data_IF_785052840228
#
_entry.id   IF_785052840228
#
_cell.length_a   1.000
_cell.length_b   1.000
_cell.length_c   1.000
_cell.angle_alpha   90.00
_cell.angle_beta   90.00
_cell.angle_gamma   90.00
#
_symmetry.space_group_name_H-M   'P 1'
#
loop_
_entity.id
_entity.type
_entity.pdbx_description
1 polymer ?
#
# COMPACT_ATOMS: atom_id res chain seq x y z
N UNK A 1 14.14 4.06 1.38
CA UNK A 1 13.23 4.91 0.35
C UNK A 1 12.53 6.22 -0.08
N UNK A 2 12.34 6.31 -1.39
CA UNK A 2 11.77 7.83 -1.60
C UNK A 2 10.70 7.69 -1.86
N UNK A 3 9.39 8.51 -1.35
CA UNK A 3 8.06 9.09 -1.61
C UNK A 3 7.99 8.00 -3.22
N UNK A 4 8.88 8.86 -4.24
CA UNK A 4 8.44 8.47 -5.62
C UNK A 4 8.69 6.51 -6.16
N UNK A 5 9.31 6.13 -5.23
CA UNK A 5 9.82 4.91 -5.39
C UNK A 5 8.58 4.21 -4.83
N UNK A 6 8.46 4.11 -3.73
CA UNK A 6 7.56 3.87 -2.68
C UNK A 6 5.89 3.77 -3.22
N UNK A 7 5.58 4.66 -4.01
CA UNK A 7 4.52 4.48 -4.76
C UNK A 7 4.52 3.66 -5.83
N UNK A 8 5.25 3.33 -6.23
CA UNK A 8 5.29 2.05 -7.66
C UNK A 8 5.07 0.92 -7.21
N UNK A 9 5.46 0.44 -5.93
CA UNK A 9 5.06 -0.72 -4.90
C UNK A 9 3.59 -1.01 -4.37
N UNK A 10 2.69 0.34 -5.06
CA UNK A 10 1.28 0.69 -5.11
C UNK A 10 0.37 -0.39 -6.01
N UNK A 11 0.96 -1.02 -7.12
CA UNK A 11 0.30 -1.93 -8.25
C UNK A 11 1.05 -2.93 -8.68
N UNK A 12 -0.03 -3.83 -9.06
CA UNK A 12 0.08 -4.86 -8.81
C UNK A 12 1.00 -6.06 -7.47
N UNK A 13 0.60 -5.50 -6.80
CA UNK A 13 1.76 -5.79 -5.50
C UNK A 13 1.11 -7.21 -4.55
N UNK A 14 0.16 -7.66 -5.40
CA UNK A 14 -0.57 -9.08 -4.79
C UNK A 14 0.68 -9.97 -3.89
N UNK A 15 1.51 -10.96 -4.86
CA UNK A 15 2.51 -11.40 -4.75
C UNK A 15 3.88 -10.76 -3.79
N UNK A 16 3.55 -9.89 -3.15
CA UNK A 16 4.76 -9.37 -2.75
C UNK A 16 3.91 -9.04 -1.17
N UNK A 17 2.52 -8.53 -1.20
CA UNK A 17 1.61 -8.04 0.33
C UNK A 17 1.60 -9.64 0.70
N UNK A 18 1.36 -10.79 0.07
CA UNK A 18 1.18 -11.78 0.61
C UNK A 18 2.33 -12.50 1.78
N UNK A 19 3.52 -12.02 1.20
CA UNK A 19 4.93 -12.09 2.37
C UNK A 19 5.02 -11.55 3.46
N UNK A 20 4.04 -9.82 3.85
CA UNK A 20 3.95 -8.73 4.60
C UNK A 20 3.09 -9.46 5.83
N UNK A 21 3.98 -8.92 7.00
CA UNK A 21 2.85 -9.45 8.22
C UNK A 21 1.62 -8.04 8.15
N UNK A 22 2.55 -6.77 7.39
CA UNK A 22 1.89 -5.29 8.03
C UNK A 22 1.39 -4.74 6.68
N UNK A 23 0.83 -3.84 6.63
CA UNK A 23 0.50 -3.13 5.04
C UNK A 23 -0.08 -1.92 5.38
N UNK A 24 -0.41 -0.91 4.93
CA UNK A 24 -0.61 0.83 4.95
C UNK A 24 -1.11 0.88 3.91
N UNK A 25 -1.92 1.70 3.84
CA UNK A 25 -2.37 2.79 2.96
C UNK A 25 -2.52 4.25 3.02
N UNK A 26 -1.53 4.83 2.04
CA UNK A 26 -1.09 5.96 1.94
C UNK A 26 -2.22 6.98 1.88
N UNK A 27 -3.77 6.74 1.70
CA UNK A 27 -4.87 7.74 1.49
C UNK A 27 -5.24 7.85 2.86
N UNK A 28 -5.46 7.08 3.38
CA UNK A 28 -6.41 6.71 4.77
C UNK A 28 -5.22 6.74 6.09
N UNK A 29 -4.26 6.49 5.88
CA UNK A 29 -3.69 6.28 6.83
C UNK A 29 -3.30 5.18 7.91
N UNK A 30 -4.16 4.26 7.49
CA UNK A 30 -4.50 2.53 8.46
C UNK A 30 -3.91 2.40 8.21
N UNK A 31 -2.35 1.08 9.05
CA UNK A 31 -2.07 -0.15 9.29
C UNK A 31 -2.70 -1.37 9.66
N UNK A 32 -2.52 -2.16 8.72
CA UNK A 32 -3.71 -3.44 8.90
C UNK A 32 -2.35 -4.09 8.06
N UNK A 33 -3.64 -5.59 8.68
CA UNK A 33 -3.10 -6.93 7.77
C UNK A 33 -3.18 -7.11 6.61
N UNK A 34 -2.45 -7.70 5.69
CA UNK A 34 -2.85 -7.92 4.02
C UNK A 34 -3.85 -8.99 3.99
N UNK A 35 -4.34 -9.88 5.06
CA UNK A 35 -5.16 -10.72 4.97
C UNK A 35 -6.62 -10.16 4.93
N UNK A 36 -6.46 -8.79 5.53
CA UNK A 36 -7.74 -8.08 5.60
C UNK A 36 -8.33 -7.30 4.18
N UNK A 37 -7.31 -7.45 2.95
CA UNK A 37 -7.06 -6.89 1.42
C UNK A 37 -8.79 -8.16 1.27
N UNK A 38 -9.70 -7.21 0.95
CA UNK A 38 -10.38 -8.02 0.43
C UNK A 38 -11.28 -7.93 -1.34
N UNK A 39 -10.55 -6.85 -1.66
CA UNK A 39 -10.43 -6.53 -3.40
C UNK A 39 -9.75 -6.12 -4.18
N UNK A 40 -9.22 -6.96 -4.94
CA UNK A 40 -8.18 -6.49 -5.79
C UNK A 40 -8.27 -6.29 -7.25
N UNK A 41 -7.71 -5.16 -7.69
CA UNK A 41 -8.06 -5.44 -9.39
C UNK A 41 -6.84 -5.45 -10.42
N UNK A 42 -7.63 -6.49 -11.19
CA UNK A 42 -6.66 -7.56 -12.05
C UNK A 42 -6.28 -6.32 -13.56
N UNK A 43 -5.65 -6.00 -13.42
CA UNK A 43 -5.05 -5.54 -14.62
C UNK A 43 -3.43 -6.45 -15.33
N UNK A 44 -3.41 -5.66 -16.67
CA UNK A 44 -2.30 -6.39 -17.87
C UNK A 44 -0.75 -7.04 -17.12
N UNK A 45 -0.80 -6.20 -15.50
CA UNK A 45 0.39 -6.20 -15.16
C UNK A 45 0.59 -7.26 -13.73
N UNK A 46 -0.93 -7.35 -13.53
CA UNK A 46 -1.26 -8.43 -11.95
C UNK A 46 -1.95 -7.38 -11.18
N UNK A 47 -1.94 -8.20 -10.02
CA UNK A 47 -3.49 -8.07 -9.01
C UNK A 47 -2.69 -6.56 -8.23
N UNK A 48 -3.64 -5.35 -8.34
CA UNK A 48 -3.73 -4.31 -7.33
C UNK A 48 -4.40 -4.42 -6.06
N UNK A 49 -3.84 -4.20 -4.87
CA UNK A 49 -4.78 -4.43 -3.75
C UNK A 49 -5.39 -2.89 -3.41
N UNK A 50 -6.75 -2.93 -2.68
CA UNK A 50 -7.19 -1.93 -2.89
C UNK A 50 -7.85 -2.26 -1.46
N UNK A 51 -7.83 -0.70 -0.41
CA UNK A 51 -7.79 -0.90 0.71
C UNK A 51 -9.42 -0.95 1.13
N UNK A 52 -9.26 -1.92 2.01
CA UNK A 52 -10.61 -1.74 2.81
C UNK A 52 -11.53 -1.25 3.45
N UNK A 53 -10.58 -0.23 4.08
CA UNK A 53 -10.88 1.05 5.30
C UNK A 53 -11.40 2.50 4.34
N UNK A 54 -10.85 2.26 3.16
CA UNK A 54 -11.32 3.72 2.12
C UNK A 54 -11.22 3.91 0.63
N UNK A 55 -11.30 2.02 0.05
CA UNK A 55 -11.37 1.53 -1.33
C UNK A 55 -10.41 2.38 -2.46
N UNK A 56 -9.01 2.99 -1.88
CA UNK A 56 -8.13 3.17 -2.62
C UNK A 56 -7.34 2.15 -2.62
N UNK A 57 -6.41 2.27 -4.54
CA UNK A 57 -5.58 1.77 -4.61
C UNK A 57 -4.27 1.86 -3.91
N UNK A 58 -3.96 2.18 -2.97
CA UNK A 58 -2.95 3.16 -2.09
C UNK A 58 -2.30 2.15 -1.52
N UNK A 59 -2.06 0.96 -1.58
CA UNK A 59 -1.11 0.17 -0.36
C UNK A 59 0.21 -0.65 -0.78
N UNK A 60 0.86 0.03 0.56
CA UNK A 60 2.24 -0.62 0.10
C UNK A 60 2.63 -1.65 1.36
N UNK A 61 3.48 -2.68 0.96
CA UNK A 61 3.80 -3.02 2.39
C UNK A 61 4.92 -2.83 3.41
N UNK A 62 4.80 -3.27 4.07
CA UNK A 62 5.93 -2.71 5.43
C UNK A 62 7.25 -2.50 5.17
N UNK A 63 7.77 -3.89 4.86
CA UNK A 63 9.06 -3.86 3.97
C UNK A 63 9.44 -2.67 3.15
N UNK A 64 8.90 -2.21 2.23
CA UNK A 64 8.57 -0.62 1.73
C UNK A 64 8.34 0.28 2.24
N UNK A 65 7.49 0.58 3.18
CA UNK A 65 7.36 1.86 4.01
C UNK A 65 7.94 1.69 5.23
N UNK A 66 9.72 1.30 5.19
CA UNK A 66 10.32 1.72 6.16
C UNK A 66 10.76 2.76 6.25
N UNK A 67 10.92 3.15 7.58
CA UNK A 67 10.53 2.76 8.70
C UNK A 67 8.66 2.97 8.08
N UNK A 68 8.02 2.17 8.97
CA UNK A 68 6.47 2.39 8.90
C UNK A 68 6.17 2.66 9.64
N UNK A 69 5.87 4.34 9.40
CA UNK A 69 5.35 5.39 10.67
C UNK A 69 4.17 5.80 9.74
N UNK A 70 3.63 6.73 10.97
CA UNK A 70 2.17 7.46 10.58
C UNK A 70 2.80 8.88 9.52
N UNK A 71 3.86 9.47 9.91
CA UNK A 71 4.67 10.66 9.35
C UNK A 71 4.95 10.00 8.07
N UNK A 72 5.41 8.66 7.48
CA UNK A 72 5.96 8.35 6.23
C UNK A 72 4.54 8.52 5.56
N UNK A 73 3.49 7.85 5.93
CA UNK A 73 2.15 7.91 5.06
C UNK A 73 1.83 8.99 4.93
N UNK A 74 1.91 10.04 5.67
CA UNK A 74 1.32 11.83 5.72
C UNK A 74 2.22 12.00 4.61
N UNK A 75 3.16 11.68 4.73
CA UNK A 75 3.99 12.82 3.69
C UNK A 75 3.68 11.91 2.28
N UNK A 76 3.40 10.21 1.57
CA UNK A 76 2.94 9.55 0.73
C UNK A 76 2.08 10.45 0.44
N UNK A 77 0.82 10.54 1.71
CA UNK A 77 -0.16 11.52 0.95
C UNK A 77 -0.92 13.09 0.39
N UNK A 78 0.57 13.67 0.78
CA UNK A 78 0.99 14.74 0.76
C UNK A 78 1.49 14.66 -0.85
N UNK A 79 2.25 13.83 -0.99
CA UNK A 79 2.76 14.05 -2.43
C UNK A 79 2.01 13.32 -3.91
N UNK A 80 1.08 12.60 -2.98
CA UNK A 80 0.34 12.22 -4.59
C UNK A 80 -1.18 12.06 -4.09
N UNK A 81 -1.58 13.16 -3.17
CA UNK A 81 -3.29 13.08 -3.07
C UNK A 81 -2.94 14.93 -2.60
#
# INVERSE_FOLDING_TARGET
>A
MDYIEAHRYSFANKSMLEKEKLCDCFYCLEIFSPKEIKEWWEDDHGWTAVCSYCGMDSIIGESIAYPLTKEFLKKMHQKWF
#
